data_IF_078220913775
#
_entry.id   IF_078220913775
#
_cell.length_a   1.000
_cell.length_b   1.000
_cell.length_c   1.000
_cell.angle_alpha   90.00
_cell.angle_beta   90.00
_cell.angle_gamma   90.00
#
_symmetry.space_group_name_H-M   'P 1'
#
loop_
_entity.id
_entity.type
_entity.pdbx_description
1 polymer ?
#
# COMPACT_ATOMS: atom_id res chain seq x y z
N UNK A 1 -11.31 22.93 11.31
CA UNK A 1 -11.11 22.06 10.34
C UNK A 1 -11.08 20.64 11.06
N UNK A 2 -11.16 20.22 12.42
CA UNK A 2 -11.15 18.78 12.77
C UNK A 2 -12.77 18.69 13.07
N UNK A 3 -13.42 19.16 13.49
CA UNK A 3 -14.79 18.91 13.79
C UNK A 3 -15.10 18.81 11.80
N UNK A 4 -14.58 19.31 11.04
CA UNK A 4 -15.01 19.15 9.80
C UNK A 4 -14.60 17.87 9.02
N UNK A 5 -13.36 17.24 9.30
CA UNK A 5 -12.99 15.89 9.57
C UNK A 5 -13.54 15.01 10.01
N UNK A 6 -14.19 14.96 11.38
CA UNK A 6 -14.43 14.25 11.94
C UNK A 6 -16.46 13.45 11.25
N UNK A 7 -16.84 15.05 10.90
CA UNK A 7 -18.06 14.68 10.30
C UNK A 7 -17.87 14.33 8.77
N UNK A 8 -16.73 14.28 8.02
CA UNK A 8 -16.60 14.24 6.70
C UNK A 8 -16.47 12.52 7.12
N UNK A 9 -15.81 12.19 7.57
CA UNK A 9 -15.91 10.64 8.43
C UNK A 9 -17.13 10.10 8.88
N UNK A 10 -18.15 10.41 9.56
CA UNK A 10 -19.04 10.28 10.14
C UNK A 10 -20.44 10.09 9.08
N UNK A 11 -20.01 10.69 8.37
CA UNK A 11 -20.88 10.89 6.70
C UNK A 11 -20.23 10.11 5.69
N UNK A 12 -19.02 9.40 5.42
CA UNK A 12 -18.78 8.68 4.77
C UNK A 12 -18.05 7.61 5.05
N UNK A 13 -17.50 7.04 6.18
CA UNK A 13 -16.85 6.33 6.95
C UNK A 13 -17.24 4.93 6.00
N UNK A 14 -18.73 4.57 5.96
CA UNK A 14 -19.49 3.49 5.21
C UNK A 14 -18.88 3.18 3.72
N UNK A 15 -18.32 4.09 3.00
CA UNK A 15 -18.12 3.90 1.84
C UNK A 15 -16.29 3.46 1.64
N UNK A 16 -15.77 3.15 2.70
CA UNK A 16 -14.81 3.11 2.92
C UNK A 16 -14.21 1.62 3.29
N UNK A 17 -15.50 1.13 3.88
CA UNK A 17 -15.56 -0.50 4.67
C UNK A 17 -16.13 -1.01 3.41
N UNK A 18 -16.24 -0.91 2.79
CA UNK A 18 -16.71 -2.09 1.40
C UNK A 18 -15.57 -2.40 0.60
N UNK A 19 -15.42 -3.61 0.44
CA UNK A 19 -14.36 -4.29 -0.60
C UNK A 19 -15.01 -3.96 -2.11
N UNK A 20 -14.45 -4.18 -3.02
CA UNK A 20 -15.30 -3.63 -4.44
C UNK A 20 -16.23 -5.09 -4.83
N UNK A 21 -15.36 -6.32 -4.14
CA UNK A 21 -16.38 -7.49 -4.44
C UNK A 21 -17.49 -7.46 -3.95
N UNK A 22 -18.12 -6.32 -2.86
CA UNK A 22 -19.25 -6.61 -2.43
C UNK A 22 -20.00 -5.38 -2.57
N UNK A 23 -19.51 -4.77 -3.28
CA UNK A 23 -20.30 -3.52 -4.59
C UNK A 23 -21.70 -4.07 -5.14
N UNK A 24 -21.74 -5.30 -5.87
CA UNK A 24 -23.20 -5.75 -6.21
C UNK A 24 -23.77 -6.56 -5.09
N UNK A 25 -23.11 -7.15 -4.16
CA UNK A 25 -23.71 -7.75 -3.13
C UNK A 25 -25.02 -6.98 -2.19
N UNK A 26 -23.88 -5.95 -1.28
CA UNK A 26 -24.81 -4.62 -1.13
C UNK A 26 -25.23 -3.74 -1.38
N UNK A 27 -25.78 -3.76 -2.86
CA UNK A 27 -26.10 -2.78 -3.60
C UNK A 27 -25.63 -1.46 -3.14
N UNK A 28 -24.14 -1.24 -3.62
CA UNK A 28 -23.79 0.11 -2.77
C UNK A 28 -23.99 0.74 -3.62
N UNK A 29 -24.16 0.84 -5.56
CA UNK A 29 -24.93 1.85 -6.06
C UNK A 29 -26.11 2.79 -5.02
N UNK A 30 -27.27 1.58 -5.11
CA UNK A 30 -28.07 2.95 -4.69
C UNK A 30 -28.61 3.01 -3.02
N UNK A 31 -26.75 2.84 -2.30
CA UNK A 31 -26.86 3.69 -1.28
C UNK A 31 -26.39 4.98 -1.18
N UNK A 32 -25.70 5.43 -2.76
CA UNK A 32 -24.95 6.41 -2.56
C UNK A 32 -26.22 7.78 -3.10
N UNK A 33 -26.04 9.18 -2.91
CA UNK A 33 -26.93 10.13 -3.04
C UNK A 33 -27.33 9.98 -4.64
N UNK A 34 -28.59 10.61 -4.88
CA UNK A 34 -29.36 10.79 -5.83
C UNK A 34 -28.59 11.61 -6.97
N UNK A 35 -28.17 12.37 -6.48
CA UNK A 35 -27.45 13.63 -7.54
C UNK A 35 -25.36 12.70 -7.54
N UNK A 36 -25.32 11.90 -6.61
CA UNK A 36 -24.05 10.83 -7.12
C UNK A 36 -24.29 10.32 -7.77
N UNK A 37 -25.50 9.56 -8.25
CA UNK A 37 -25.66 8.40 -9.05
C UNK A 37 -26.16 9.22 -10.47
N UNK A 38 -26.95 10.23 -10.34
CA UNK A 38 -27.20 10.86 -12.07
C UNK A 38 -25.77 11.40 -12.65
N UNK A 39 -24.71 11.60 -11.83
CA UNK A 39 -23.60 12.39 -12.12
C UNK A 39 -22.52 11.30 -12.35
N UNK A 40 -22.39 10.44 -11.96
CA UNK A 40 -21.50 9.15 -11.93
C UNK A 40 -22.26 8.13 -13.19
N UNK A 41 -23.57 8.23 -13.11
CA UNK A 41 -24.03 7.05 -14.64
C UNK A 41 -23.46 6.58 -15.76
N UNK A 42 -23.12 8.49 -16.36
CA UNK A 42 -22.42 9.03 -17.60
C UNK A 42 -21.05 9.04 -17.40
N UNK A 43 -20.02 8.98 -16.07
CA UNK A 43 -18.78 9.58 -16.28
C UNK A 43 -17.94 8.14 -16.85
N UNK A 44 -17.25 9.15 -18.03
CA UNK A 44 -16.31 8.40 -18.51
C UNK A 44 -14.83 8.55 -17.54
N UNK A 45 -14.12 7.06 -17.90
CA UNK A 45 -12.48 6.96 -17.50
C UNK A 45 -11.80 8.57 -17.26
N UNK A 46 -11.56 9.18 -18.02
CA UNK A 46 -11.52 10.46 -18.08
C UNK A 46 -11.38 11.64 -17.07
N UNK A 47 -13.10 11.49 -16.80
CA UNK A 47 -13.63 11.95 -15.86
C UNK A 47 -13.40 11.23 -14.53
N UNK A 48 -13.51 10.38 -14.25
CA UNK A 48 -13.19 9.60 -12.70
C UNK A 48 -11.39 10.21 -12.48
N UNK A 49 -10.32 10.55 -13.15
CA UNK A 49 -9.63 11.40 -13.20
C UNK A 49 -9.62 12.55 -12.94
N UNK A 50 -10.54 13.76 -13.20
CA UNK A 50 -10.90 14.55 -12.35
C UNK A 50 -11.06 14.60 -10.64
N UNK A 51 -12.24 13.29 -10.35
CA UNK A 51 -12.18 13.44 -9.22
C UNK A 51 -11.43 13.30 -8.40
N UNK A 52 -10.05 11.75 -8.95
CA UNK A 52 -8.94 11.63 -8.28
C UNK A 52 -7.73 12.43 -8.41
N UNK A 53 -7.53 13.24 -9.10
CA UNK A 53 -6.62 14.62 -9.34
C UNK A 53 -6.95 15.79 -9.47
N UNK A 54 -6.26 16.56 -9.06
CA UNK A 54 -6.65 18.41 -9.10
C UNK A 54 -6.11 18.63 -10.21
N UNK A 55 -5.42 17.80 -11.33
CA UNK A 55 -4.89 18.84 -12.71
C UNK A 55 -6.02 18.67 -13.65
N UNK A 56 -6.80 18.07 -13.91
CA UNK A 56 -7.07 17.83 -15.04
C UNK A 56 -8.60 18.82 -14.73
N UNK A 57 -9.23 19.34 -15.46
CA UNK A 57 -10.18 20.15 -15.54
C UNK A 57 -11.62 19.03 -15.95
N UNK A 58 -12.50 19.10 -14.84
CA UNK A 58 -13.88 18.02 -15.12
C UNK A 58 -14.18 18.59 -16.14
N UNK A 59 -14.80 17.79 -17.14
CA UNK A 59 -16.31 18.00 -18.09
C UNK A 59 -17.58 17.86 -17.45
N UNK A 60 -17.38 17.17 -16.66
CA UNK A 60 -18.78 16.84 -15.69
C UNK A 60 -19.10 18.00 -14.62
N UNK A 61 -20.12 18.41 -14.32
CA UNK A 61 -20.49 18.83 -13.10
C UNK A 61 -20.67 18.20 -12.13
N UNK A 62 -19.48 18.26 -10.69
CA UNK A 62 -19.41 17.32 -10.00
C UNK A 62 -20.78 17.67 -9.04
N UNK A 63 -21.32 16.70 -8.09
CA UNK A 63 -21.91 17.09 -6.98
C UNK A 63 -21.55 18.24 -6.20
N UNK A 64 -21.84 19.06 -5.11
CA UNK A 64 -21.56 19.52 -4.18
C UNK A 64 -20.64 19.16 -3.25
N UNK A 65 -21.06 18.07 -2.97
CA UNK A 65 -20.24 17.42 -1.70
C UNK A 65 -19.06 16.97 -2.46
N UNK A 66 -18.72 16.20 -3.42
CA UNK A 66 -17.66 15.68 -4.31
C UNK A 66 -16.26 17.02 -4.34
N UNK A 67 -17.20 18.44 -4.64
CA UNK A 67 -16.37 19.49 -5.36
C UNK A 67 -15.66 20.03 -3.33
N UNK A 68 -16.05 20.06 -2.26
CA UNK A 68 -16.04 20.14 -1.62
C UNK A 68 -15.17 18.97 -0.43
N UNK A 69 -15.31 17.48 -0.84
CA UNK A 69 -14.02 16.60 -0.96
C UNK A 69 -12.78 16.65 -1.62
N UNK A 70 -12.90 17.36 -2.23
CA UNK A 70 -11.85 17.58 -3.56
C UNK A 70 -11.27 18.62 -3.20
N UNK A 71 -11.45 19.89 -2.50
CA UNK A 71 -11.26 21.05 -2.38
C UNK A 71 -10.77 20.40 -0.61
N UNK A 72 -10.84 20.32 0.07
CA UNK A 72 -10.38 19.75 1.53
C UNK A 72 -9.20 18.50 1.49
N UNK A 73 -9.44 17.45 0.63
CA UNK A 73 -8.37 16.84 0.02
C UNK A 73 -7.21 17.65 -0.73
N UNK A 74 -7.20 18.77 -1.26
CA UNK A 74 -6.32 19.18 -1.72
C UNK A 74 -5.14 19.92 -0.82
N UNK A 75 -6.33 20.74 0.98
CA UNK A 75 -5.37 21.14 1.56
C UNK A 75 -4.88 20.24 2.57
N UNK A 76 -4.83 19.04 2.23
CA UNK A 76 -4.10 17.96 3.25
C UNK A 76 -2.41 18.05 2.52
N UNK A 77 -1.39 17.61 2.94
CA UNK A 77 -0.04 17.74 2.85
C UNK A 77 0.03 16.55 1.71
N UNK A 78 0.19 17.17 0.56
CA UNK A 78 1.01 16.12 -0.89
C UNK A 78 1.65 15.17 -0.62
N UNK A 79 0.88 13.94 -1.27
CA UNK A 79 1.44 12.18 -1.46
C UNK A 79 2.35 12.34 -2.58
N UNK A 80 3.93 13.18 -1.86
CA UNK A 80 4.85 13.53 -3.49
C UNK A 80 5.96 11.99 -3.74
N UNK A 81 5.97 11.27 -4.35
CA UNK A 81 6.87 10.33 -4.41
C UNK A 81 8.07 11.41 -5.16
N UNK A 82 9.31 10.85 -4.04
CA UNK A 82 10.48 11.34 -4.13
C UNK A 82 11.36 10.71 -5.16
N UNK A 83 11.19 11.70 -6.67
CA UNK A 83 11.88 10.82 -8.06
C UNK A 83 13.58 11.01 -8.09
N UNK A 84 14.09 11.80 -7.55
CA UNK A 84 15.63 12.12 -7.34
C UNK A 84 16.10 12.18 -6.10
N UNK A 85 17.68 12.40 -6.03
CA UNK A 85 18.57 12.83 -4.99
C UNK A 85 18.16 14.04 -4.79
N UNK A 86 18.32 15.26 -5.51
CA UNK A 86 18.25 16.59 -5.34
C UNK A 86 16.78 16.84 -4.98
N UNK A 87 15.50 15.86 -4.84
CA UNK A 87 13.94 16.17 -4.02
C UNK A 87 14.25 15.61 -2.89
N UNK A 88 15.12 15.02 -2.43
CA UNK A 88 15.48 14.54 -1.06
C UNK A 88 16.43 15.69 -0.41
N UNK A 89 17.18 16.09 -0.95
CA UNK A 89 18.20 17.25 -0.51
C UNK A 89 17.18 18.55 -0.14
N UNK A 90 16.21 19.11 -0.89
CA UNK A 90 15.17 19.99 -0.62
C UNK A 90 14.57 19.93 0.06
N UNK A 91 14.07 18.02 0.35
CA UNK A 91 12.59 18.24 1.52
C UNK A 91 13.58 18.11 2.39
N UNK A 92 14.52 17.99 2.71
CA UNK A 92 15.70 17.93 4.24
C UNK A 92 15.70 19.20 4.31
N UNK A 93 15.88 20.16 3.93
CA UNK A 93 15.88 21.71 3.69
C UNK A 93 17.63 21.69 3.85
N UNK A 94 18.20 20.83 2.56
CA UNK A 94 19.85 20.83 2.38
C UNK A 94 20.07 21.10 0.92
N UNK A 95 21.12 22.13 0.62
CA UNK A 95 21.89 22.19 -0.47
C UNK A 95 22.97 21.10 -0.40
N UNK A 96 23.07 19.82 -0.51
CA UNK A 96 24.21 18.97 -0.35
C UNK A 96 24.79 18.85 -1.95
N UNK A 97 25.59 18.59 -2.26
CA UNK A 97 26.12 18.66 -3.72
C UNK A 97 26.26 17.06 -3.69
N UNK A 98 25.08 16.44 -4.33
CA UNK A 98 24.65 15.10 -4.39
C UNK A 98 25.20 14.39 -5.74
N UNK A 99 26.10 13.32 -5.64
CA UNK A 99 25.75 12.71 -7.40
C UNK A 99 24.14 12.08 -7.56
N UNK A 100 24.25 12.20 -8.67
CA UNK A 100 22.66 11.49 -9.12
C UNK A 100 22.59 10.11 -9.14
N UNK A 101 23.66 9.28 -9.17
CA UNK A 101 23.22 7.91 -9.22
C UNK A 101 23.39 7.13 -7.57
N UNK A 102 22.52 6.33 -7.40
CA UNK A 102 22.08 5.92 -6.48
C UNK A 102 23.12 4.89 -6.41
N UNK A 103 24.14 4.80 -5.01
CA UNK A 103 24.94 3.84 -4.43
C UNK A 103 24.53 2.55 -4.55
N UNK A 104 24.93 1.74 -5.10
CA UNK A 104 24.42 -0.21 -4.94
C UNK A 104 24.89 0.03 -3.45
N UNK A 105 23.86 -0.54 -2.65
CA UNK A 105 24.72 -0.74 -1.21
C UNK A 105 25.01 -2.28 -1.51
N UNK A 106 23.64 -3.02 -2.09
CA UNK A 106 23.80 -4.57 -2.69
C UNK A 106 24.43 -4.90 -3.11
N UNK A 107 25.72 -3.77 -4.52
CA UNK A 107 26.71 -4.41 -4.76
C UNK A 107 27.70 -5.74 -4.38
N UNK A 108 27.91 -5.53 -2.70
CA UNK A 108 28.92 -6.29 -2.51
C UNK A 108 27.95 -7.23 -2.27
N UNK A 109 28.19 -8.00 -3.25
CA UNK A 109 27.06 -9.23 -3.14
C UNK A 109 26.96 -10.49 -2.45
N UNK A 110 27.64 -10.25 -1.31
CA UNK A 110 27.82 -11.02 0.42
C UNK A 110 26.12 -10.87 0.52
N UNK A 111 25.92 -9.94 0.90
CA UNK A 111 24.41 -10.12 1.38
C UNK A 111 22.96 -9.96 0.69
N UNK A 112 23.27 -10.04 -0.08
CA UNK A 112 22.06 -9.95 -1.60
C UNK A 112 21.73 -11.74 -1.40
N UNK A 113 22.02 -12.37 -0.67
CA UNK A 113 21.64 -13.95 -1.09
C UNK A 113 19.78 -13.61 -0.57
N UNK A 114 19.49 -14.57 -1.37
CA UNK A 114 17.71 -14.61 -1.86
C UNK A 114 16.93 -13.20 -1.84
N UNK A 115 17.84 -12.68 -2.34
CA UNK A 115 16.93 -11.16 -2.53
C UNK A 115 16.64 -10.68 -4.12
N UNK A 116 15.36 -10.54 -4.30
CA UNK A 116 14.63 -10.59 -5.49
C UNK A 116 15.27 -8.55 -6.06
N UNK A 117 15.85 -8.75 -7.50
CA UNK A 117 16.04 -7.68 -8.20
C UNK A 117 15.30 -5.96 -7.77
N UNK A 118 13.92 -6.21 -7.59
CA UNK A 118 13.11 -5.43 -6.83
C UNK A 118 13.09 -4.85 -5.51
N UNK A 119 13.48 -5.88 -4.89
CA UNK A 119 13.51 -5.61 -3.30
C UNK A 119 14.77 -5.14 -2.87
N UNK A 120 15.96 -5.41 -4.09
CA UNK A 120 17.19 -5.12 -3.98
C UNK A 120 17.45 -3.43 -4.48
N UNK A 121 16.63 -3.29 -5.62
CA UNK A 121 16.67 -1.53 -5.40
C UNK A 121 15.73 -0.84 -5.01
N UNK A 122 14.88 -1.12 -4.35
CA UNK A 122 13.79 -0.46 -3.25
C UNK A 122 14.93 -0.34 -1.96
N UNK A 123 15.82 -1.06 -1.34
CA UNK A 123 16.91 -1.02 -0.45
C UNK A 123 18.13 0.04 -0.94
N UNK A 124 18.28 -0.36 -1.73
CA UNK A 124 19.67 0.77 -2.24
C UNK A 124 18.68 2.24 -2.14
N UNK A 125 17.68 2.50 -2.79
CA UNK A 125 17.30 3.97 -2.42
C UNK A 125 17.10 4.37 -1.33
N UNK A 126 16.25 3.25 -0.37
CA UNK A 126 16.41 3.68 1.09
C UNK A 126 17.64 3.89 1.80
N UNK A 127 18.58 3.15 1.77
CA UNK A 127 20.01 3.41 2.35
C UNK A 127 20.50 4.36 1.73
N UNK A 128 20.23 5.08 0.46
CA UNK A 128 21.15 6.45 0.18
C UNK A 128 19.75 7.37 0.96
N UNK A 129 19.06 7.11 1.07
CA UNK A 129 18.43 8.27 1.88
C UNK A 129 18.51 8.72 2.85
N UNK A 130 18.78 7.18 3.85
CA UNK A 130 19.28 7.11 4.73
C UNK A 130 20.77 8.08 5.28
N UNK A 131 21.62 7.84 4.04
CA UNK A 131 23.06 8.32 4.26
C UNK A 131 22.51 9.82 4.01
N UNK A 132 21.94 10.41 2.90
CA UNK A 132 21.60 11.74 2.78
C UNK A 132 21.35 12.49 4.10
N UNK A 133 20.68 11.56 5.07
CA UNK A 133 19.63 12.26 6.47
C UNK A 133 20.65 12.30 7.15
N UNK A 134 21.84 11.44 6.84
CA UNK A 134 23.12 11.41 8.21
C UNK A 134 23.86 12.60 7.91
N UNK A 135 24.25 12.79 6.70
CA UNK A 135 24.67 14.02 6.16
C UNK A 135 23.97 15.36 6.77
N UNK A 136 22.53 15.42 6.72
CA UNK A 136 22.05 16.81 7.42
C UNK A 136 22.16 17.06 8.92
N UNK A 137 21.44 18.10 9.19
CA UNK A 137 21.84 18.40 11.00
C UNK A 137 20.57 17.39 11.29
N UNK A 138 19.98 16.52 11.15
CA UNK A 138 18.98 15.85 11.38
C UNK A 138 19.61 14.12 11.58
N UNK A 139 20.60 14.60 11.14
CA UNK A 139 21.65 12.95 11.14
C UNK A 139 22.15 13.10 12.58
N UNK A 140 23.01 13.91 13.34
CA UNK A 140 23.35 13.87 14.66
C UNK A 140 21.86 13.66 15.54
N UNK A 141 20.46 13.58 15.26
CA UNK A 141 19.59 13.80 16.30
C UNK A 141 19.16 12.41 15.91
N UNK A 142 19.64 11.16 15.43
CA UNK A 142 18.75 9.94 15.63
C UNK A 142 20.45 8.96 15.72
N UNK A 143 20.32 8.00 16.83
CA UNK A 143 21.29 6.89 16.52
C UNK A 143 20.83 5.38 16.65
N UNK A 144 19.45 5.30 16.31
CA UNK A 144 19.09 4.49 16.45
C UNK A 144 17.82 4.07 15.05
N UNK A 145 18.19 3.49 15.00
CA UNK A 145 16.89 2.98 13.23
C UNK A 145 16.02 1.43 13.36
N UNK A 146 15.28 1.84 13.67
CA UNK A 146 13.89 0.91 13.64
C UNK A 146 13.54 0.27 12.41
N UNK A 147 13.86 -1.17 11.68
CA UNK A 147 13.18 -1.44 10.68
C UNK A 147 11.87 -1.86 11.17
N UNK A 148 10.89 -1.83 11.27
CA UNK A 148 9.19 -2.49 11.59
C UNK A 148 8.86 -3.07 10.08
N UNK A 149 8.71 -4.07 10.50
CA UNK A 149 8.26 -5.20 9.50
C UNK A 149 9.34 -5.95 8.73
N UNK A 150 10.86 -6.04 9.50
CA UNK A 150 11.88 -6.36 8.59
C UNK A 150 11.43 -7.86 8.01
N UNK A 151 10.72 -8.48 8.31
CA UNK A 151 10.63 -9.82 7.85
C UNK A 151 12.13 -11.01 8.03
N UNK A 152 12.64 -11.23 7.12
CA UNK A 152 14.02 -11.55 7.23
C UNK A 152 15.18 -11.24 8.03
N UNK A 153 15.42 -10.00 7.40
CA UNK A 153 16.39 -9.00 7.92
C UNK A 153 17.04 -8.29 7.06
N UNK A 154 17.21 -8.33 5.75
CA UNK A 154 17.57 -7.80 4.56
C UNK A 154 17.88 -6.84 4.49
N UNK A 155 16.95 -5.87 4.78
CA UNK A 155 17.42 -4.52 5.00
C UNK A 155 18.24 -3.93 6.35
N UNK A 156 18.24 -4.17 7.33
CA UNK A 156 18.72 -3.97 8.64
C UNK A 156 19.94 -4.40 8.70
N UNK A 157 20.49 -5.59 7.54
CA UNK A 157 22.06 -6.01 7.90
C UNK A 157 22.58 -5.46 6.45
N UNK A 158 21.74 -4.62 5.62
CA UNK A 158 22.58 -3.76 4.79
C UNK A 158 22.46 -2.56 5.28
N UNK A 159 21.96 -2.05 6.07
CA UNK A 159 22.32 -0.77 6.92
C UNK A 159 23.04 -1.18 8.27
N UNK A 160 23.63 -2.10 8.86
CA UNK A 160 24.29 -2.35 9.66
C UNK A 160 25.65 -2.03 8.99
N UNK A 161 26.01 -2.36 8.08
CA UNK A 161 27.12 -2.58 7.05
C UNK A 161 27.48 -1.18 6.65
N UNK A 162 26.27 -0.54 6.18
CA UNK A 162 26.13 0.82 5.72
C UNK A 162 26.43 2.21 6.22
N UNK A 163 25.89 1.97 7.74
CA UNK A 163 26.07 2.61 8.81
C UNK A 163 26.48 2.64 10.09
N UNK A 164 27.81 1.90 10.08
CA UNK A 164 28.20 1.41 11.33
C UNK A 164 27.87 2.43 12.56
N UNK A 165 27.78 3.50 12.65
CA UNK A 165 27.57 4.48 13.80
C UNK A 165 26.19 4.54 14.19
N UNK A 166 25.51 3.43 13.55
CA UNK A 166 24.34 2.98 13.72
C UNK A 166 23.53 1.96 14.62
N UNK A 167 23.01 2.14 15.53
CA UNK A 167 21.94 0.56 15.96
C UNK A 167 21.28 -0.08 15.45
N UNK A 168 20.94 -1.05 15.06
CA UNK A 168 19.97 -1.03 13.65
C UNK A 168 18.94 -2.09 14.50
N UNK A 169 17.66 -2.01 14.30
CA UNK A 169 16.67 -2.57 15.40
C UNK A 169 15.36 -3.04 14.35
N UNK A 170 15.82 -4.37 14.24
CA UNK A 170 14.46 -4.86 13.36
C UNK A 170 13.37 -5.58 14.25
N UNK A 171 11.90 -5.14 13.51
CA UNK A 171 10.70 -5.44 14.39
C UNK A 171 9.93 -6.41 13.61
N UNK A 172 9.39 -7.69 14.18
CA UNK A 172 8.74 -8.31 13.08
C UNK A 172 7.94 -9.38 14.42
N UNK A 173 6.28 -9.18 13.66
CA UNK A 173 5.69 -10.02 14.40
C UNK A 173 5.43 -11.43 14.39
N UNK A 174 5.80 -11.97 13.41
CA UNK A 174 6.09 -13.68 12.66
C UNK A 174 7.32 -14.36 13.21
N UNK A 175 7.80 -14.82 14.29
CA UNK A 175 8.28 -16.11 14.62
C UNK A 175 9.00 -16.83 13.77
N UNK A 176 8.47 -17.20 12.83
CA UNK A 176 9.30 -18.45 11.57
C UNK A 176 10.47 -16.94 10.95
N UNK A 177 9.64 -15.83 11.04
CA UNK A 177 10.46 -15.16 10.08
C UNK A 177 12.08 -14.15 10.93
N UNK A 178 11.71 -14.16 12.19
CA UNK A 178 12.63 -13.81 12.87
C UNK A 178 14.06 -15.20 13.40
N UNK A 179 13.27 -16.05 13.14
CA UNK A 179 13.97 -17.94 13.16
C UNK A 179 14.98 -17.57 12.47
N UNK A 180 14.42 -17.35 10.99
CA UNK A 180 15.07 -17.46 9.83
C UNK A 180 16.27 -16.41 8.96
N UNK A 181 15.47 -15.15 10.13
CA UNK A 181 16.54 -14.11 9.81
C UNK A 181 17.75 -14.06 10.64
N UNK A 182 17.47 -14.81 11.92
CA UNK A 182 18.89 -15.46 13.23
C UNK A 182 19.59 -16.01 12.45
N UNK A 183 19.36 -17.34 11.45
CA UNK A 183 19.88 -18.07 10.83
C UNK A 183 20.77 -17.65 9.69
N UNK A 184 19.97 -16.89 8.97
CA UNK A 184 20.60 -16.22 8.21
C UNK A 184 22.06 -15.13 8.34
N UNK A 185 21.80 -14.82 9.48
CA UNK A 185 23.16 -14.22 10.03
C UNK A 185 24.20 -14.68 10.44
N UNK A 186 24.03 -15.92 11.01
CA UNK A 186 24.99 -17.12 11.51
C UNK A 186 25.37 -17.35 10.14
N UNK A 187 25.16 -17.32 8.78
CA UNK A 187 25.17 -18.24 7.62
C UNK A 187 26.20 -17.05 7.26
N UNK A 188 25.89 -15.72 7.31
CA UNK A 188 26.66 -14.75 6.57
C UNK A 188 27.69 -14.37 7.75
N UNK A 189 27.69 -14.63 8.75
CA UNK A 189 28.73 -14.10 9.53
C UNK A 189 29.92 -15.07 9.35
N UNK A 190 29.76 -16.52 8.91
CA UNK A 190 31.10 -17.27 8.56
C UNK A 190 31.38 -16.79 6.90
N UNK A 191 30.66 -15.84 6.46
CA UNK A 191 31.02 -15.73 4.73
C UNK A 191 32.04 -14.26 4.74
N UNK A 192 31.64 -13.47 5.89
CA UNK A 192 31.78 -12.07 5.99
C UNK A 192 33.45 -11.59 6.81
N UNK A 193 34.08 -10.77 6.19
CA UNK A 193 35.59 -10.58 7.17
C UNK A 193 34.69 -9.89 8.31
N UNK A 194 35.95 -9.85 9.26
CA UNK A 194 35.86 -9.64 10.95
C UNK A 194 35.68 -7.96 10.65
N UNK A 195 35.29 -7.30 9.94
CA UNK A 195 35.64 -6.21 9.70
C UNK A 195 33.73 -5.11 9.15
N UNK A 196 32.85 -6.23 9.02
CA UNK A 196 31.54 -6.63 8.62
C UNK A 196 30.78 -6.36 10.35
N UNK A 197 30.24 -5.24 10.74
CA UNK A 197 29.14 -5.08 11.49
C UNK A 197 27.94 -5.76 10.47
N UNK A 198 27.64 -7.06 11.22
CA UNK A 198 26.40 -7.17 10.69
C UNK A 198 25.40 -7.72 11.90
N UNK A 199 25.68 -7.09 12.95
CA UNK A 199 24.56 -6.70 14.03
C UNK A 199 23.39 -6.09 13.81
N UNK A 200 22.45 -6.58 13.81
CA UNK A 200 21.37 -6.05 14.16
C UNK A 200 20.41 -7.01 15.13
N UNK A 201 19.86 -6.28 15.59
CA UNK A 201 18.65 -7.05 16.89
C UNK A 201 17.50 -7.51 16.25
N UNK A 202 16.78 -8.43 16.16
CA UNK A 202 15.63 -8.78 15.64
C UNK A 202 14.45 -9.12 16.91
N UNK A 203 13.39 -8.00 17.43
CA UNK A 203 12.56 -8.12 18.52
C UNK A 203 11.44 -8.52 17.81
N UNK A 204 10.64 -9.52 18.15
CA UNK A 204 9.32 -10.10 18.25
C UNK A 204 8.22 -9.65 18.63
N UNK A 205 7.31 -8.93 18.04
CA UNK A 205 6.25 -8.37 19.02
C UNK A 205 4.97 -8.79 18.70
N UNK A 206 4.17 -8.42 19.51
CA UNK A 206 2.67 -8.60 19.43
C UNK A 206 1.86 -7.63 18.48
N UNK A 207 0.66 -8.18 17.53
CA UNK A 207 0.31 -6.82 16.75
C UNK A 207 -0.44 -5.72 17.61
N UNK A 208 -0.11 -4.79 17.00
CA UNK A 208 -0.94 -3.43 17.44
C UNK A 208 -0.04 -2.82 19.10
N UNK A 209 1.22 -3.43 19.09
CA UNK A 209 1.98 -2.45 20.23
C UNK A 209 2.13 -1.26 19.88
N UNK A 210 1.69 -0.98 21.54
CA UNK A 210 1.51 0.98 21.46
C UNK A 210 2.65 0.79 22.28
N UNK A 211 3.43 2.06 21.70
CA UNK A 211 4.62 2.74 22.05
C UNK A 211 6.07 1.64 22.17
N UNK A 212 7.08 2.30 22.00
CA UNK A 212 8.42 1.39 21.61
C UNK A 212 8.28 0.63 23.36
N UNK A 213 7.98 -0.48 23.85
CA UNK A 213 8.62 -1.34 24.83
C UNK A 213 10.15 -2.04 23.65
N UNK A 214 10.40 -1.45 23.00
CA UNK A 214 12.01 -1.81 22.13
C UNK A 214 13.06 -1.45 23.29
N UNK A 215 13.70 -3.40 23.97
CA UNK A 215 14.36 -3.08 24.32
C UNK A 215 15.72 -1.92 24.18
N UNK A 216 16.63 -1.17 24.91
CA UNK A 216 17.42 -0.26 25.08
C UNK A 216 16.93 1.10 24.34
N UNK A 217 15.97 1.17 24.41
CA UNK A 217 14.86 2.32 23.84
C UNK A 217 14.93 3.56 25.04
N UNK A 218 15.40 4.45 25.30
CA UNK A 218 15.18 5.58 26.28
C UNK A 218 14.10 6.70 25.81
N UNK A 219 12.75 6.87 26.56
CA UNK A 219 12.09 7.91 25.93
C UNK A 219 12.37 9.19 25.52
N UNK A 220 13.69 9.62 25.53
CA UNK A 220 14.02 10.95 25.35
C UNK A 220 15.35 10.63 24.62
N UNK A 221 15.56 9.16 23.70
CA UNK A 221 16.07 8.85 22.90
C UNK A 221 15.16 9.11 20.89
N UNK A 222 15.92 9.68 20.60
CA UNK A 222 15.56 9.88 19.20
C UNK A 222 16.09 8.94 18.04
N UNK A 223 14.87 8.25 17.45
CA UNK A 223 15.10 7.41 16.49
C UNK A 223 14.40 7.41 15.19
N UNK A 224 15.29 7.04 13.94
CA UNK A 224 14.56 7.03 12.84
C UNK A 224 14.01 5.91 12.34
N UNK A 225 12.19 6.01 12.13
CA UNK A 225 11.70 4.44 12.05
C UNK A 225 11.50 3.95 10.75
N UNK A 226 11.74 3.36 9.77
CA UNK A 226 11.20 2.98 8.85
C UNK A 226 10.63 1.86 8.54
N UNK A 227 10.23 1.14 7.10
CA UNK A 227 10.02 -0.05 6.97
C UNK A 227 9.77 -0.16 5.14
N UNK A 228 10.34 -1.34 5.20
CA UNK A 228 10.14 -1.54 3.27
C UNK A 228 9.25 -1.71 2.92
N UNK A 229 8.56 -3.13 3.06
CA UNK A 229 7.50 -3.42 3.54
C UNK A 229 6.51 -3.86 4.25
N UNK A 230 6.64 -3.35 5.37
CA UNK A 230 5.70 -3.33 6.59
C UNK A 230 4.34 -3.65 6.03
N UNK A 231 3.63 -4.96 6.72
CA UNK A 231 2.77 -5.43 6.24
C UNK A 231 1.79 -5.69 7.22
N UNK A 232 0.06 -5.38 7.07
CA UNK A 232 -0.86 -5.70 8.13
C UNK A 232 -0.54 -4.74 9.46
N UNK A 233 -0.57 -5.08 10.57
CA UNK A 233 -0.69 -4.26 11.82
C UNK A 233 0.44 -3.34 11.68
N UNK A 234 1.83 -3.91 11.95
CA UNK A 234 2.89 -3.34 11.71
C UNK A 234 3.14 -2.01 10.94
N UNK A 235 2.53 -1.69 9.72
CA UNK A 235 1.94 -0.34 9.40
C UNK A 235 1.63 0.52 9.91
N UNK A 236 0.45 0.17 10.77
CA UNK A 236 -0.38 1.16 11.69
C UNK A 236 0.33 1.29 12.55
N UNK A 237 1.49 0.46 13.29
CA UNK A 237 2.20 0.61 14.44
C UNK A 237 3.47 1.58 13.86
N UNK A 238 3.93 1.63 13.23
CA UNK A 238 4.77 3.31 12.69
C UNK A 238 4.39 4.36 12.46
N UNK A 239 2.97 4.38 11.96
CA UNK A 239 2.07 5.36 12.25
C UNK A 239 2.10 5.99 14.00
N UNK A 240 1.47 4.93 14.24
CA UNK A 240 1.28 5.21 15.98
C UNK A 240 2.48 5.75 16.85
N UNK A 241 3.49 4.57 16.37
CA UNK A 241 5.12 5.31 17.15
C UNK A 241 5.57 6.04 16.74
N UNK A 242 5.46 6.44 15.41
CA UNK A 242 5.91 7.95 15.27
C UNK A 242 4.80 9.03 15.55
N UNK A 243 3.80 8.48 16.17
CA UNK A 243 2.28 9.42 16.38
C UNK A 243 3.04 10.01 17.87
N UNK A 244 3.81 9.42 18.44
CA UNK A 244 3.94 9.76 20.14
C UNK A 244 4.64 11.42 19.50
N UNK A 245 5.13 12.08 18.15
CA UNK A 245 5.90 12.72 18.45
C UNK A 245 5.06 13.78 17.75
N UNK A 246 4.30 13.78 16.99
CA UNK A 246 3.21 14.71 16.08
C UNK A 246 1.83 14.99 16.11
N UNK A 247 1.90 15.98 15.78
CA UNK A 247 0.46 16.73 15.88
C UNK A 247 -0.40 16.17 15.44
N UNK A 248 -0.80 15.58 14.18
CA UNK A 248 -1.76 15.27 13.26
C UNK A 248 -2.02 13.75 14.27
N UNK A 249 -1.22 12.98 14.78
CA UNK A 249 -1.56 11.62 15.06
C UNK A 249 -1.94 11.64 16.77
N UNK A 250 -1.44 13.15 17.44
CA UNK A 250 -2.35 12.75 18.60
C UNK A 250 -3.88 13.46 18.69
N UNK A 251 -3.52 14.37 17.36
CA UNK A 251 -4.93 14.68 16.93
C UNK A 251 -5.95 13.55 15.91
N UNK A 252 -5.22 12.52 15.76
CA UNK A 252 -6.60 11.49 15.13
C UNK A 252 -6.22 10.16 15.54
N UNK A 253 -5.73 10.29 16.71
CA UNK A 253 -5.10 8.88 17.43
C UNK A 253 -6.45 7.85 18.20
N UNK A 254 -7.59 8.59 17.94
CA UNK A 254 -8.67 8.42 18.21
C UNK A 254 -9.36 7.13 17.07
N UNK A 255 -9.24 8.25 15.73
CA UNK A 255 -10.18 7.62 14.93
C UNK A 255 -9.44 6.03 14.42
N UNK A 256 -10.03 5.51 14.57
CA UNK A 256 -10.71 3.60 14.36
C UNK A 256 -10.60 3.38 12.42
N UNK A 257 -10.15 3.04 11.88
CA UNK A 257 -10.25 3.12 10.41
C UNK A 257 -10.20 1.16 10.21
N UNK A 258 -11.32 0.33 9.76
CA UNK A 258 -11.56 -0.56 9.27
C UNK A 258 -10.01 -0.84 8.10
N UNK A 259 -10.26 -2.60 7.85
CA UNK A 259 -8.66 -3.16 7.70
C UNK A 259 -8.84 -2.32 5.86
N UNK A 260 -10.49 -2.76 5.10
CA UNK A 260 -10.78 -2.29 3.87
C UNK A 260 -10.14 -0.95 3.76
N UNK A 261 -10.46 0.09 4.82
CA UNK A 261 -10.06 1.49 4.80
C UNK A 261 -8.76 1.40 4.46
N UNK A 262 -7.74 1.16 5.12
CA UNK A 262 -6.17 0.89 5.67
C UNK A 262 -5.71 0.40 4.32
N UNK A 263 -6.46 -0.96 4.09
CA UNK A 263 -5.86 -1.29 2.53
C UNK A 263 -6.00 -0.07 1.41
N UNK A 264 -7.32 0.45 1.30
CA UNK A 264 -7.59 1.27 0.67
C UNK A 264 -6.58 2.42 0.22
N UNK A 265 -6.27 3.16 1.51
CA UNK A 265 -5.40 4.82 1.94
C UNK A 265 -3.71 4.18 1.20
N UNK A 266 -3.19 2.98 0.84
CA UNK A 266 -2.25 2.08 0.29
C UNK A 266 -2.08 2.59 -1.00
N UNK A 267 -3.21 2.72 -1.42
CA UNK A 267 -3.09 2.92 -3.07
C UNK A 267 -2.81 3.99 -3.68
N UNK A 268 -2.00 4.01 -5.05
CA UNK A 268 -1.24 5.29 -5.35
C UNK A 268 -2.37 5.63 -6.18
N UNK A 269 -2.98 6.87 -6.26
CA UNK A 269 -3.59 7.36 -7.22
C UNK A 269 -3.44 7.94 -8.10
N UNK A 270 -1.82 8.20 -8.35
CA UNK A 270 -0.65 9.20 -9.44
C UNK A 270 -0.87 7.69 -10.65
N UNK A 271 -0.92 6.60 -10.10
CA UNK A 271 -0.39 5.75 -11.31
C UNK A 271 -2.01 5.19 -11.75
N UNK A 272 -3.08 5.31 -10.98
CA UNK A 272 -4.42 4.71 -11.34
C UNK A 272 -4.64 5.90 -12.29
N UNK A 273 -4.37 7.60 -12.23
CA UNK A 273 -5.07 8.51 -12.93
C UNK A 273 -4.44 8.54 -14.37
N UNK A 274 -2.98 7.97 -14.25
CA UNK A 274 -2.14 7.89 -15.42
C UNK A 274 -2.75 6.89 -16.25
N UNK A 275 -3.20 5.73 -15.68
CA UNK A 275 -3.91 4.77 -16.82
C UNK A 275 -5.31 4.92 -17.10
N UNK A 276 -5.84 5.81 -15.89
CA UNK A 276 -7.66 6.14 -16.67
C UNK A 276 -7.57 7.52 -18.03
N UNK A 277 -6.15 8.03 -17.86
CA UNK A 277 -6.04 8.98 -19.09
C UNK A 277 -5.29 8.59 -20.34
N UNK A 278 -4.79 7.71 -20.29
CA UNK A 278 -3.64 7.05 -21.52
C UNK A 278 -4.32 5.63 -21.71
N UNK A 279 -5.21 4.99 -21.46
CA UNK A 279 -5.71 3.64 -21.76
C UNK A 279 -6.57 3.89 -22.27
N UNK A 280 -6.82 2.80 -23.79
CA UNK A 280 -8.01 2.88 -24.42
C UNK A 280 -9.14 2.07 -23.73
N UNK A 281 -10.73 2.46 -24.25
CA UNK A 281 -11.45 1.70 -23.61
C UNK A 281 -11.52 0.13 -23.11
N UNK A 282 -11.10 -0.29 -24.70
CA UNK A 282 -11.07 -1.51 -25.07
C UNK A 282 -10.38 -2.39 -23.59
N UNK A 283 -9.10 -1.54 -23.23
CA UNK A 283 -8.50 -2.08 -22.33
C UNK A 283 -9.31 -2.26 -21.16
N UNK A 284 -10.44 -1.91 -20.62
CA UNK A 284 -10.99 -1.90 -19.79
C UNK A 284 -11.93 -3.15 -19.97
N UNK A 285 -12.01 -3.52 -20.70
CA UNK A 285 -13.11 -4.58 -21.39
C UNK A 285 -12.88 -6.02 -20.20
N UNK A 286 -11.69 -6.33 -19.47
CA UNK A 286 -11.77 -7.46 -18.42
C UNK A 286 -12.61 -7.08 -17.35
N UNK A 287 -12.15 -5.79 -16.70
CA UNK A 287 -13.12 -4.90 -15.91
C UNK A 287 -14.51 -5.07 -16.13
N UNK A 288 -15.19 -4.70 -17.13
CA UNK A 288 -16.38 -4.71 -17.30
C UNK A 288 -16.90 -6.06 -17.09
N UNK A 289 -16.32 -7.39 -17.86
CA UNK A 289 -17.05 -8.42 -17.70
C UNK A 289 -16.87 -9.51 -16.27
N UNK A 290 -15.56 -8.90 -15.42
CA UNK A 290 -15.54 -9.04 -14.30
C UNK A 290 -16.93 -8.66 -13.49
N UNK A 291 -17.19 -7.33 -13.32
CA UNK A 291 -18.15 -6.42 -12.96
C UNK A 291 -19.86 -7.08 -13.01
N UNK A 292 -19.75 -7.54 -14.26
CA UNK A 292 -20.81 -8.35 -15.07
C UNK A 292 -20.86 -9.40 -14.42
N UNK A 293 -20.38 -10.56 -14.52
CA UNK A 293 -20.20 -11.67 -13.63
C UNK A 293 -20.43 -11.61 -12.49
N UNK A 294 -19.75 -10.80 -11.68
CA UNK A 294 -19.76 -10.02 -10.32
C UNK A 294 -21.02 -10.12 -10.17
N UNK A 295 -22.09 -9.44 -10.75
CA UNK A 295 -23.42 -8.78 -10.62
C UNK A 295 -24.36 -10.18 -11.34
N UNK A 296 -23.85 -10.59 -12.10
CA UNK A 296 -24.93 -12.07 -12.31
C UNK A 296 -24.71 -13.33 -11.00
N UNK A 297 -23.74 -12.96 -9.95
CA UNK A 297 -23.47 -14.19 -9.16
C UNK A 297 -24.06 -13.32 -7.96
N UNK A 298 -23.93 -12.36 -7.75
CA UNK A 298 -24.99 -11.94 -7.15
C UNK A 298 -26.61 -11.50 -6.51
N UNK A 299 -26.88 -11.44 -7.74
CA UNK A 299 -28.49 -11.56 -8.43
C UNK A 299 -28.83 -13.30 -8.86
N UNK A 300 -27.73 -13.96 -8.62
CA UNK A 300 -28.31 -15.57 -9.05
C UNK A 300 -29.60 -15.82 -8.24
N UNK A 301 -30.72 -16.64 -9.41
CA UNK A 301 -32.13 -17.08 -8.50
C UNK A 301 -31.27 -18.49 -7.40
N UNK A 302 -30.53 -18.96 -7.73
CA UNK A 302 -30.30 -20.24 -7.02
C UNK A 302 -29.82 -19.18 -5.53
N UNK A 303 -30.34 -19.59 -4.35
CA UNK A 303 -29.28 -19.20 -2.85
C UNK A 303 -27.63 -19.60 -2.55
N UNK A 304 -27.70 -20.95 -2.96
CA UNK A 304 -26.35 -21.49 -2.75
C UNK A 304 -25.15 -21.26 -3.58
N UNK A 305 -25.39 -20.17 -4.81
CA UNK A 305 -24.37 -19.89 -5.47
C UNK A 305 -24.51 -18.17 -5.09
N UNK A 306 -25.68 -17.56 -4.53
CA UNK A 306 -25.37 -16.20 -3.79
C UNK A 306 -24.16 -16.47 -2.46
N UNK A 307 -24.43 -17.57 -1.71
CA UNK A 307 -23.84 -17.80 -0.73
C UNK A 307 -22.44 -17.46 -0.89
N UNK A 308 -22.18 -18.88 -2.10
CA UNK A 308 -20.22 -19.00 -2.43
C UNK A 308 -19.90 -17.50 -2.60
N UNK A 309 -20.46 -16.41 -2.96
CA UNK A 309 -20.20 -15.27 -3.31
C UNK A 309 -18.83 -14.95 -2.54
N UNK A 310 -19.31 -15.05 -1.27
CA UNK A 310 -18.16 -13.82 -0.71
C UNK A 310 -17.18 -14.91 -0.32
N UNK A 311 -17.14 -16.03 -0.90
CA UNK A 311 -15.61 -17.46 -0.61
C UNK A 311 -15.24 -17.56 -2.31
N UNK A 312 -16.16 -17.08 -3.26
CA UNK A 312 -15.98 -17.15 -4.50
C UNK A 312 -14.53 -16.20 -4.73
N UNK A 313 -13.19 -17.06 -5.23
CA UNK A 313 -12.15 -15.99 -5.33
C UNK A 313 -12.37 -16.32 -7.31
N UNK A 314 -12.56 -14.88 -7.85
CA UNK A 314 -12.51 -14.87 -9.28
C UNK A 314 -11.21 -15.12 -9.46
N UNK A 315 -10.48 -15.52 -10.36
CA UNK A 315 -9.19 -15.77 -10.98
C UNK A 315 -8.97 -14.52 -11.85
N UNK A 316 -7.70 -13.93 -11.87
CA UNK A 316 -7.13 -13.08 -12.77
C UNK A 316 -6.82 -13.67 -13.99
N UNK A 317 -7.64 -12.66 -15.16
CA UNK A 317 -7.68 -13.55 -16.60
C UNK A 317 -6.73 -12.86 -17.63
N UNK A 318 -5.34 -13.27 -16.93
CA UNK A 318 -4.23 -12.96 -18.13
C UNK A 318 -4.37 -12.72 -19.66
N UNK A 319 -4.31 -12.12 -20.95
CA UNK A 319 -4.19 -12.95 -22.06
C UNK A 319 -4.62 -11.73 -23.18
N UNK A 320 -5.55 -12.61 -24.17
CA UNK A 320 -5.73 -11.89 -25.03
C UNK A 320 -6.55 -10.88 -25.15
N UNK A 321 -6.73 -9.84 -26.11
CA UNK A 321 -7.37 -8.22 -26.04
C UNK A 321 -8.68 -8.21 -26.84
N UNK A 322 -9.13 -9.75 -26.99
CA UNK A 322 -10.43 -9.93 -28.21
C UNK A 322 -11.02 -11.08 -27.57
N UNK A 323 -11.01 -11.48 -26.23
CA UNK A 323 -11.73 -12.40 -25.20
C UNK A 323 -13.18 -12.01 -25.60
N UNK A 324 -13.74 -13.05 -25.79
CA UNK A 324 -15.32 -13.07 -25.37
C UNK A 324 -15.98 -12.92 -24.02
N UNK A 325 -16.83 -12.71 -23.34
CA UNK A 325 -17.20 -12.42 -22.40
C UNK A 325 -17.64 -14.03 -21.47
N UNK A 326 -17.93 -14.66 -22.61
CA UNK A 326 -18.31 -16.35 -22.56
C UNK A 326 -16.42 -17.07 -22.21
N UNK A 327 -15.68 -16.69 -22.84
CA UNK A 327 -14.32 -17.56 -22.51
C UNK A 327 -13.77 -16.46 -21.37
N UNK A 328 -13.97 -15.51 -21.04
CA UNK A 328 -13.66 -14.72 -19.74
C UNK A 328 -14.06 -15.69 -18.23
N UNK A 329 -15.45 -15.68 -18.58
CA UNK A 329 -16.68 -16.26 -17.67
C UNK A 329 -15.28 -17.78 -17.39
N UNK A 330 -15.08 -18.52 -18.24
CA UNK A 330 -14.60 -20.14 -18.22
C UNK A 330 -13.15 -19.77 -17.74
N UNK A 331 -12.39 -18.77 -17.71
CA UNK A 331 -11.23 -18.63 -17.54
C UNK A 331 -11.22 -18.25 -15.88
N UNK A 332 -12.22 -17.40 -15.77
CA UNK A 332 -11.92 -16.54 -14.09
C UNK A 332 -12.62 -17.43 -13.45
N UNK A 333 -13.60 -18.51 -14.01
CA UNK A 333 -14.34 -19.40 -12.41
C UNK A 333 -13.36 -20.85 -12.90
N UNK A 334 -12.45 -21.05 -13.68
CA UNK A 334 -12.00 -22.29 -13.91
C UNK A 334 -11.68 -23.22 -12.45
N UNK A 335 -11.38 -22.72 -11.43
CA UNK A 335 -11.25 -23.37 -10.27
C UNK A 335 -12.93 -24.00 -9.79
N UNK A 336 -13.57 -23.39 -10.68
CA UNK A 336 -15.12 -23.90 -9.71
C UNK A 336 -16.20 -24.23 -11.42
N UNK A 337 -15.76 -25.50 -11.32
CA UNK A 337 -16.42 -25.97 -12.81
C UNK A 337 -18.06 -26.55 -12.88
N UNK A 338 -18.20 -26.39 -11.85
CA UNK A 338 -20.06 -26.85 -11.61
C UNK A 338 -20.41 -25.59 -11.33
N UNK A 339 -19.88 -24.22 -11.65
CA UNK A 339 -20.78 -23.00 -11.57
C UNK A 339 -20.61 -22.54 -12.99
N UNK A 340 -19.53 -23.33 -13.80
CA UNK A 340 -19.85 -22.76 -14.98
C UNK A 340 -20.96 -23.53 -15.83
N UNK A 341 -20.82 -24.74 -15.55
CA UNK A 341 -22.22 -25.36 -15.75
C UNK A 341 -23.74 -24.49 -15.54
N UNK A 342 -23.95 -24.00 -14.68
CA UNK A 342 -25.06 -23.01 -14.08
C UNK A 342 -24.68 -21.68 -14.89
N UNK A 343 -23.73 -21.03 -15.55
CA UNK A 343 -24.26 -19.47 -16.47
C UNK A 343 -23.94 -20.19 -17.93
N UNK A 344 -23.97 -21.59 -18.44
CA UNK A 344 -23.87 -21.86 -19.70
C UNK A 344 -24.99 -22.69 -19.98
N UNK A 345 -25.68 -22.73 -20.61
CA UNK A 345 -26.68 -23.86 -21.33
C UNK A 345 -25.89 -23.37 -22.65
N UNK A 346 -26.10 -25.38 -22.89
CA UNK A 346 -25.36 -25.18 -24.62
C UNK A 346 -24.16 -24.32 -25.20
N UNK A 347 -23.67 -23.32 -24.50
CA UNK A 347 -22.74 -22.72 -24.42
C UNK A 347 -22.46 -21.39 -24.43
N UNK A 348 -23.88 -21.36 -24.28
CA UNK A 348 -24.29 -19.38 -24.32
C UNK A 348 -24.81 -19.49 -22.64
N UNK A 349 -24.44 -17.84 -22.36
CA UNK A 349 -25.01 -17.47 -21.31
C UNK A 349 -26.63 -17.59 -21.00
N UNK A 350 -26.76 -17.97 -20.39
CA UNK A 350 -28.36 -18.13 -20.09
C UNK A 350 -28.48 -16.37 -19.35
N UNK A 351 -28.97 -15.75 -20.03
CA UNK A 351 -29.78 -14.16 -20.05
C UNK A 351 -30.27 -13.72 -17.82
#
# INVERSE_FOLDING_TARGET
MEELYRRILELYSWLLDFYMIEYFIFDLWNKLPLSWRITFERIEPEDCACILSSSPPCKIVLPLAILCLRTIVNTLPPREAVSSRLNLTTICGTHIKVTDSFLSATSKGRLTVKLKTKKQHEIDRLVNFIKVLKSTHLGESFHFIVDIGAGMGHLSRILSVSLPDCSIIAVEKNDDLVKKSILLNEKLRRRCNSSDNLEHRCELVEAAFHGLDIPDLSSDQKALLIGLHPCGDLSSSILRLFGFGLPLSSRYGKLTFSRCALDLACHSNENYVQKLLTKSHSSYRKQCYRAVLECLIAHHKDEEIRRHRTSLVISSVNGNKDLTFEEYVKLALARYPCMIENYFYAGKIIE
#
